data_IF_946723959777
#
_entry.id   IF_946723959777
#
_cell.length_a   1.000
_cell.length_b   1.000
_cell.length_c   1.000
_cell.angle_alpha   90.00
_cell.angle_beta   90.00
_cell.angle_gamma   90.00
#
_symmetry.space_group_name_H-M   'P 1'
#
loop_
_entity.id
_entity.type
_entity.pdbx_description
1 polymer ?
#
# COMPACT_ATOMS: atom_id res chain seq x y z
N UNK A 1 -1.84 3.05 23.64
CA UNK A 1 -0.77 1.99 23.85
C UNK A 1 1.03 2.62 23.45
N UNK A 2 1.62 2.59 24.12
CA UNK A 2 3.16 2.48 23.79
C UNK A 2 3.94 1.59 22.68
N UNK A 3 4.90 2.08 22.60
CA UNK A 3 5.90 1.10 21.77
C UNK A 3 6.20 -0.24 22.26
N UNK A 4 6.51 -0.07 23.68
CA UNK A 4 6.61 -1.18 24.14
C UNK A 4 5.58 -2.33 24.78
N UNK A 5 4.63 -1.63 24.97
CA UNK A 5 3.43 -2.36 25.53
C UNK A 5 2.94 -3.13 23.63
N UNK A 6 3.57 -2.54 22.60
CA UNK A 6 2.83 -2.93 21.69
C UNK A 6 3.92 -3.86 20.69
N UNK A 7 4.83 -3.95 21.50
CA UNK A 7 5.94 -5.00 21.02
C UNK A 7 6.16 -6.43 22.07
N UNK A 8 5.96 -5.91 23.16
CA UNK A 8 5.31 -7.16 23.79
C UNK A 8 4.00 -8.05 23.80
N UNK A 9 2.62 -7.24 23.41
CA UNK A 9 1.43 -7.86 22.63
C UNK A 9 2.24 -8.95 21.63
N UNK A 10 2.70 -7.97 20.25
CA UNK A 10 2.99 -8.66 19.01
C UNK A 10 3.91 -10.03 19.31
N UNK A 11 4.77 -10.10 20.08
CA UNK A 11 5.27 -11.11 20.42
C UNK A 11 4.84 -12.01 20.98
N UNK A 12 4.10 -11.82 22.19
CA UNK A 12 3.29 -13.08 22.65
C UNK A 12 2.61 -13.79 21.50
N UNK A 13 1.51 -13.05 20.81
CA UNK A 13 1.11 -13.01 19.72
C UNK A 13 1.74 -14.17 18.43
N UNK A 14 3.08 -13.39 18.29
CA UNK A 14 3.38 -14.56 16.96
C UNK A 14 4.37 -15.47 17.94
N UNK A 15 4.40 -15.83 18.99
CA UNK A 15 4.39 -17.31 19.74
C UNK A 15 3.44 -18.31 20.28
N UNK A 16 2.59 -17.48 20.17
CA UNK A 16 0.94 -18.58 20.04
C UNK A 16 0.42 -18.90 19.19
N UNK A 17 0.54 -17.87 17.81
CA UNK A 17 0.67 -18.60 16.91
C UNK A 17 1.15 -19.67 16.18
N UNK A 18 2.43 -19.48 16.48
CA UNK A 18 3.44 -20.46 16.02
C UNK A 18 3.04 -21.83 17.18
N UNK A 19 2.72 -21.80 18.23
CA UNK A 19 2.37 -22.78 19.07
C UNK A 19 1.01 -23.19 18.00
N UNK A 20 0.29 -22.69 17.56
CA UNK A 20 -0.89 -23.16 16.60
C UNK A 20 -0.50 -24.32 15.39
N UNK A 21 0.85 -24.27 14.98
CA UNK A 21 1.11 -24.98 14.09
C UNK A 21 0.49 -24.83 12.51
N UNK A 22 -0.62 -24.14 12.47
CA UNK A 22 -1.36 -23.49 11.48
C UNK A 22 -0.25 -23.02 10.53
N UNK A 23 -0.13 -23.77 9.18
CA UNK A 23 0.61 -23.41 7.82
C UNK A 23 0.61 -21.93 7.42
N UNK A 24 -0.81 -21.76 7.38
CA UNK A 24 -1.05 -20.09 7.04
C UNK A 24 -0.59 -19.07 7.65
N UNK A 25 -1.04 -19.51 9.02
CA UNK A 25 -0.49 -18.10 9.80
C UNK A 25 1.09 -18.49 10.18
N UNK A 26 1.95 -19.54 10.48
CA UNK A 26 3.33 -19.37 10.51
C UNK A 26 4.04 -18.82 9.09
N UNK A 27 3.42 -18.88 7.92
CA UNK A 27 3.63 -17.91 6.88
C UNK A 27 3.45 -16.32 7.29
N UNK A 28 2.11 -15.80 8.15
CA UNK A 28 2.36 -14.51 8.05
C UNK A 28 2.72 -14.04 9.21
N UNK A 29 3.32 -14.77 9.95
CA UNK A 29 4.12 -14.45 10.78
C UNK A 29 5.56 -14.15 10.61
N UNK A 30 6.11 -14.85 9.96
CA UNK A 30 7.65 -14.61 8.81
C UNK A 30 7.48 -12.95 8.04
N UNK A 31 5.88 -13.14 7.74
CA UNK A 31 5.72 -11.52 7.19
C UNK A 31 5.81 -10.39 8.47
N UNK A 32 4.89 -10.54 9.50
CA UNK A 32 4.95 -9.72 10.64
C UNK A 32 6.37 -9.48 11.40
N UNK A 33 7.15 -10.47 11.46
CA UNK A 33 8.44 -10.37 11.68
C UNK A 33 9.39 -9.92 10.77
N UNK A 34 9.29 -9.78 9.44
CA UNK A 34 10.30 -9.11 8.53
C UNK A 34 9.80 -7.97 8.74
N UNK A 35 8.97 -7.69 8.91
CA UNK A 35 7.72 -5.79 8.90
C UNK A 35 7.85 -5.09 10.14
N UNK A 36 8.25 -5.68 11.68
CA UNK A 36 8.20 -5.54 12.55
C UNK A 36 8.67 -3.49 13.15
N UNK A 37 9.89 -3.45 12.56
CA UNK A 37 9.94 -2.22 13.11
C UNK A 37 9.24 -0.87 12.67
N UNK A 38 8.06 -1.47 11.51
CA UNK A 38 7.28 -0.29 10.45
C UNK A 38 5.81 -0.86 11.36
N UNK A 39 5.46 -1.70 12.11
CA UNK A 39 4.24 -2.05 12.41
C UNK A 39 4.44 -2.00 14.18
N UNK A 40 5.46 -1.76 14.57
CA UNK A 40 5.32 -0.79 15.82
C UNK A 40 5.66 0.53 15.71
N UNK A 41 6.14 1.09 14.72
CA UNK A 41 6.56 2.35 14.52
C UNK A 41 5.41 3.27 13.72
N UNK A 42 4.06 2.62 13.65
CA UNK A 42 2.65 2.49 13.35
C UNK A 42 2.14 3.21 14.55
N UNK A 43 2.32 2.40 15.52
CA UNK A 43 2.01 2.86 16.76
C UNK A 43 2.27 4.26 17.32
N UNK A 44 2.53 4.89 17.12
CA UNK A 44 3.12 6.24 17.32
C UNK A 44 2.91 7.46 15.88
N UNK A 45 3.15 7.13 15.10
CA UNK A 45 3.38 8.15 13.63
C UNK A 45 1.92 7.79 13.23
N UNK A 46 1.08 6.58 13.62
CA UNK A 46 0.15 6.58 12.48
C UNK A 46 -0.22 6.57 11.00
N UNK A 47 0.96 6.27 10.18
CA UNK A 47 1.37 6.36 8.91
C UNK A 47 0.49 5.46 8.07
N UNK A 48 -0.27 5.52 7.85
CA UNK A 48 -1.22 4.05 6.89
C UNK A 48 -0.53 3.80 5.77
N UNK A 49 -0.89 2.56 5.33
CA UNK A 49 -0.26 2.66 3.30
C UNK A 49 -1.77 3.16 2.38
N UNK A 50 -2.44 3.65 3.01
CA UNK A 50 -3.98 4.22 2.57
C UNK A 50 -3.87 5.19 1.18
N UNK A 51 -2.80 6.02 1.69
CA UNK A 51 -2.59 7.01 0.40
C UNK A 51 -2.16 6.15 -0.60
N UNK A 52 -1.00 5.31 -0.48
CA UNK A 52 -0.42 4.24 -1.35
C UNK A 52 -1.19 3.43 -2.27
N UNK A 53 -1.90 3.03 -1.25
CA UNK A 53 -3.15 2.32 -2.00
C UNK A 53 -4.25 2.71 -2.67
N UNK A 54 -4.94 4.08 -2.69
CA UNK A 54 -5.53 4.75 -2.98
C UNK A 54 -4.76 5.31 -4.51
N UNK A 55 -3.59 5.35 -4.63
CA UNK A 55 -2.79 5.72 -5.88
C UNK A 55 -2.85 4.36 -6.55
N UNK A 56 -2.42 3.39 -6.08
CA UNK A 56 -2.07 1.99 -6.66
C UNK A 56 -3.61 1.81 -7.39
N UNK A 57 -4.70 1.87 -6.38
CA UNK A 57 -6.19 1.78 -7.20
C UNK A 57 -6.53 2.58 -8.05
N UNK A 58 -6.09 3.86 -8.53
CA UNK A 58 -6.00 4.69 -9.69
C UNK A 58 -5.27 4.26 -10.64
N UNK A 59 -3.97 3.58 -10.28
CA UNK A 59 -3.03 3.44 -11.67
C UNK A 59 -4.00 2.21 -12.26
N UNK A 60 -4.05 1.09 -11.23
CA UNK A 60 -4.46 -0.38 -11.80
C UNK A 60 -6.14 0.19 -12.74
N UNK A 61 -6.97 1.43 -12.16
CA UNK A 61 -8.23 1.37 -12.71
C UNK A 61 -8.10 2.43 -14.53
N UNK A 62 -6.93 2.90 -14.11
CA UNK A 62 -5.64 3.91 -15.71
C UNK A 62 -5.82 2.29 -16.55
N UNK A 63 -4.68 1.35 -16.03
CA UNK A 63 -4.47 0.46 -17.09
C UNK A 63 -6.06 -0.61 -17.46
N UNK A 64 -6.86 -0.83 -16.20
CA UNK A 64 -8.30 -1.35 -16.54
C UNK A 64 -9.14 -0.81 -17.75
N UNK A 65 -8.98 0.58 -17.90
CA UNK A 65 -10.07 1.16 -18.58
C UNK A 65 -9.26 1.32 -19.76
N UNK A 66 -7.77 1.12 -19.80
CA UNK A 66 -7.69 1.09 -21.77
C UNK A 66 -7.11 -0.35 -21.71
N UNK A 67 -8.12 -1.43 -21.29
CA UNK A 67 -7.48 -2.78 -21.33
C UNK A 67 -6.29 -2.84 -21.57
N UNK A 68 -5.58 -2.48 -20.78
CA UNK A 68 -3.65 -2.62 -21.26
C UNK A 68 -3.67 -1.48 -21.92
N UNK A 69 -1.94 -1.15 -22.06
CA UNK A 69 -1.37 -0.02 -23.02
C UNK A 69 0.23 -0.86 -23.80
N UNK A 70 0.19 -0.62 -25.29
CA UNK A 70 0.97 -1.24 -25.86
C UNK A 70 2.42 -0.50 -25.49
N UNK A 71 2.17 1.14 -24.92
CA UNK A 71 3.48 1.54 -24.68
C UNK A 71 3.36 1.87 -23.20
N UNK A 72 4.60 1.22 -22.77
CA UNK A 72 4.86 1.96 -21.12
C UNK A 72 4.80 3.57 -21.17
N UNK A 73 5.28 3.99 -22.02
CA UNK A 73 5.58 5.79 -21.64
C UNK A 73 4.00 6.63 -21.70
N UNK A 74 3.45 5.90 -22.48
CA UNK A 74 1.92 6.62 -22.31
C UNK A 74 0.98 6.10 -20.99
N UNK A 75 1.38 4.79 -20.92
CA UNK A 75 0.53 4.25 -19.28
C UNK A 75 1.38 5.53 -18.48
N UNK A 76 2.47 5.50 -18.35
CA UNK A 76 3.20 6.27 -17.26
C UNK A 76 2.92 7.81 -17.67
N UNK A 77 2.01 8.44 -18.53
CA UNK A 77 1.56 9.66 -18.65
C UNK A 77 0.86 9.81 -18.00
N UNK A 78 -0.47 8.98 -18.36
CA UNK A 78 -1.28 8.70 -17.93
C UNK A 78 -1.76 8.51 -16.54
N UNK A 79 -0.43 7.71 -15.92
CA UNK A 79 -0.40 7.89 -13.73
C UNK A 79 -0.01 9.48 -13.33
N UNK A 80 0.76 10.14 -14.58
CA UNK A 80 0.94 11.37 -14.23
C UNK A 80 -0.11 12.26 -14.36
N UNK A 81 -0.92 11.94 -15.68
CA UNK A 81 -2.23 12.94 -15.79
C UNK A 81 -3.27 13.00 -14.54
N UNK A 82 -3.57 11.38 -14.26
CA UNK A 82 -4.76 11.15 -13.17
C UNK A 82 -4.35 11.24 -11.95
N UNK A 83 -2.92 11.33 -11.51
CA UNK A 83 -2.41 11.05 -10.30
C UNK A 83 -1.79 12.41 -9.84
N UNK A 84 -1.15 13.13 -10.27
CA UNK A 84 -0.33 14.28 -10.75
C UNK A 84 -1.33 15.66 -10.09
N UNK A 85 -1.83 15.66 -10.28
CA UNK A 85 -2.90 16.74 -10.64
C UNK A 85 -2.51 18.49 -10.70
N UNK A 86 -2.13 17.32 -12.61
CA UNK A 86 -1.37 18.66 -13.20
C UNK A 86 -3.09 19.58 -13.46
N UNK A 87 -2.69 20.73 -13.39
CA UNK A 87 -3.77 21.85 -14.21
C UNK A 87 -3.27 21.95 -15.67
N UNK A 88 -4.08 21.60 -16.61
CA UNK A 88 -3.73 22.24 -17.65
C UNK A 88 -4.89 23.22 -18.28
N UNK A 89 -4.49 24.81 -18.42
CA UNK A 89 -5.05 25.77 -19.29
C UNK A 89 -5.59 25.30 -20.49
N UNK A 90 -6.11 24.23 -20.64
CA UNK A 90 -6.90 24.04 -21.86
C UNK A 90 -7.94 25.52 -22.18
N UNK A 91 -7.57 25.98 -23.43
CA UNK A 91 -8.28 26.63 -24.47
C UNK A 91 -9.41 25.85 -24.50
N UNK A 92 -10.87 26.17 -24.38
CA UNK A 92 -12.18 25.82 -25.18
C UNK A 92 -12.06 26.64 -26.45
N UNK A 93 -11.81 25.52 -27.49
CA UNK A 93 -11.77 25.60 -28.85
C UNK A 93 -12.74 25.02 -29.49
N UNK A 94 -14.09 24.80 -29.00
CA UNK A 94 -15.29 24.09 -29.85
C UNK A 94 -14.88 24.77 -31.50
N UNK A 95 -14.07 23.46 -32.50
CA UNK A 95 -14.42 23.99 -33.85
C UNK A 95 -15.28 22.32 -34.18
#
# INVERSE_FOLDING_TARGET
>A
PDKVSAEAFLKQWCEEVEKSKISAFMKFVKTVRSHWSGIIHFVETKITNGILEGINSKVQLAKRRARGYRNINNFINMIYFLCGKLKFDYPLYFT
#
